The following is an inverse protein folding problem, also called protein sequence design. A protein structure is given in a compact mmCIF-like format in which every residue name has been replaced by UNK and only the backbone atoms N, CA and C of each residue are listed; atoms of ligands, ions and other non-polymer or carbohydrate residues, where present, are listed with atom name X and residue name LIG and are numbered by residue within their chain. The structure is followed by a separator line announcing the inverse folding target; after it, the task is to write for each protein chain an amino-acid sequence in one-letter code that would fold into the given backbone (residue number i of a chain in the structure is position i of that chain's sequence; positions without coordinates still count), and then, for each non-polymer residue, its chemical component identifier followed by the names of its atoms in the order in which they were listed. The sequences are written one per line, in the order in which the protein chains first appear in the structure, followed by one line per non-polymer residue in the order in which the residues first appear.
data_IF_469287482198
#
_entry.id   IF_469287482198
#
_cell.length_a   1.000
_cell.length_b   1.000
_cell.length_c   1.000
_cell.angle_alpha   90.00
_cell.angle_beta   90.00
_cell.angle_gamma   90.00
#
_symmetry.space_group_name_H-M   'P 1'
#
loop_
_entity.id
_entity.type
_entity.pdbx_description
1 polymer ?
#
# COMPACT_ATOMS: atom_id res chain seq x y z
N UNK A 1 -7.64 11.05 -7.48
CA UNK A 1 -8.72 10.55 -8.45
C UNK A 1 -9.90 11.87 -7.82
N UNK A 2 -10.30 12.67 -9.17
CA UNK A 2 -11.69 13.12 -9.03
C UNK A 2 -13.24 12.95 -8.98
N UNK A 3 -13.96 12.87 -8.25
CA UNK A 3 -15.09 11.99 -9.01
C UNK A 3 -15.90 11.82 -9.68
N UNK A 4 -15.77 13.52 -10.95
CA UNK A 4 -16.04 13.28 -12.29
C UNK A 4 -15.28 12.24 -13.68
N UNK A 5 -13.87 12.10 -13.14
CA UNK A 5 -12.60 11.12 -13.66
C UNK A 5 -13.21 9.83 -13.12
N UNK A 6 -13.96 9.61 -12.04
CA UNK A 6 -14.30 7.84 -11.78
C UNK A 6 -15.44 7.44 -12.35
N UNK A 7 -16.45 8.58 -12.74
CA UNK A 7 -17.56 8.21 -13.32
C UNK A 7 -17.58 8.56 -15.02
N UNK A 8 -16.51 8.63 -15.62
CA UNK A 8 -16.00 8.92 -16.90
C UNK A 8 -14.98 7.40 -17.28
N UNK A 9 -14.33 6.91 -15.98
CA UNK A 9 -13.84 6.06 -16.23
C UNK A 9 -15.07 4.68 -16.11
N UNK A 10 -15.75 4.30 -15.12
CA UNK A 10 -17.25 3.53 -15.36
C UNK A 10 -18.11 3.39 -16.61
N UNK A 11 -17.93 4.96 -16.84
CA UNK A 11 -18.92 5.01 -18.39
C UNK A 11 -17.95 4.75 -19.77
N UNK A 12 -17.01 4.50 -19.78
CA UNK A 12 -15.77 3.98 -20.88
C UNK A 12 -16.01 2.94 -20.54
N UNK A 13 -15.69 2.15 -19.44
CA UNK A 13 -15.90 0.67 -18.92
C UNK A 13 -16.98 -0.04 -19.49
N UNK A 14 -18.23 0.45 -19.24
CA UNK A 14 -19.39 0.35 -19.20
C UNK A 14 -19.79 0.36 -20.92
N UNK A 15 -19.27 0.86 -21.76
CA UNK A 15 -19.71 1.19 -23.23
C UNK A 15 -18.80 0.32 -23.81
N UNK A 16 -16.87 0.16 -23.84
CA UNK A 16 -16.28 -0.53 -24.48
C UNK A 16 -16.30 -2.06 -23.77
N UNK A 17 -16.87 -2.08 -23.10
CA UNK A 17 -17.25 -3.59 -22.48
C UNK A 17 -15.85 -4.46 -22.50
N UNK A 18 -14.58 -4.31 -21.86
CA UNK A 18 -13.41 -5.09 -22.17
C UNK A 18 -13.40 -6.08 -21.50
N UNK A 19 -12.97 -7.54 -21.76
CA UNK A 19 -12.58 -8.61 -20.98
C UNK A 19 -12.60 -8.15 -19.36
N UNK A 20 -11.60 -7.41 -19.05
CA UNK A 20 -11.40 -7.36 -17.83
C UNK A 20 -11.27 -6.08 -17.42
N UNK A 21 -10.93 -5.53 -15.96
CA UNK A 21 -11.05 -4.18 -15.59
C UNK A 21 -9.94 -5.00 -14.36
N UNK A 22 -8.56 -4.06 -13.88
CA UNK A 22 -7.87 -4.22 -12.98
C UNK A 22 -8.06 -3.08 -12.42
N UNK A 23 -8.51 -2.57 -11.05
CA UNK A 23 -8.45 -1.56 -10.47
C UNK A 23 -6.96 -1.19 -9.03
N UNK A 24 -6.10 -0.49 -9.11
CA UNK A 24 -5.09 -0.69 -7.61
C UNK A 24 -6.05 0.65 -7.16
N UNK A 25 -6.09 0.31 -5.80
CA UNK A 25 -6.61 1.36 -4.39
C UNK A 25 -5.71 2.20 -3.85
N UNK A 26 -4.00 2.26 -4.77
CA UNK A 26 -3.31 2.62 -4.13
C UNK A 26 -3.10 3.42 -2.91
N UNK A 27 -3.28 2.11 -2.05
CA UNK A 27 -3.07 1.95 -0.63
C UNK A 27 -4.77 2.25 0.45
N UNK A 28 -5.25 2.55 -0.77
CA UNK A 28 -6.68 3.23 0.29
C UNK A 28 -7.49 2.06 0.66
N UNK A 29 -7.87 1.83 1.54
CA UNK A 29 -8.32 1.03 2.42
C UNK A 29 -10.08 0.83 2.14
N UNK A 30 -10.07 -0.54 1.61
CA UNK A 30 -11.91 -0.68 0.83
C UNK A 30 -12.32 -1.87 0.79
N UNK A 31 -11.60 -2.67 1.52
CA UNK A 31 -11.98 -4.30 2.21
C UNK A 31 -12.12 -4.16 3.40
N UNK A 32 -12.19 -3.62 4.19
CA UNK A 32 -12.28 -3.27 5.97
C UNK A 32 -13.87 -2.37 6.12
N UNK A 33 -14.97 -2.89 5.80
CA UNK A 33 -16.22 -2.63 6.41
C UNK A 33 -16.61 -2.20 7.80
N UNK A 34 -17.06 -1.33 8.13
CA UNK A 34 -16.52 -0.93 9.43
C UNK A 34 -15.54 0.16 10.24
N UNK A 35 -14.11 -0.30 9.73
CA UNK A 35 -12.96 0.29 9.80
C UNK A 35 -13.17 1.74 9.67
N UNK A 36 -12.46 2.69 10.64
CA UNK A 36 -12.81 3.99 10.27
C UNK A 36 -11.39 4.58 9.07
N UNK A 37 -10.88 3.59 8.94
CA UNK A 37 -9.91 3.77 7.66
C UNK A 37 -10.75 3.00 6.47
N UNK A 38 -11.68 2.61 6.29
CA UNK A 38 -12.24 2.68 5.31
C UNK A 38 -12.90 3.70 4.05
N UNK A 39 -12.54 3.57 3.11
CA UNK A 39 -12.90 4.47 2.09
C UNK A 39 -14.22 4.84 2.00
N UNK A 40 -14.84 6.05 2.43
CA UNK A 40 -16.21 6.42 1.80
C UNK A 40 -16.81 5.76 1.14
N UNK A 41 -18.66 5.55 1.00
CA UNK A 41 -19.01 5.02 -0.18
C UNK A 41 -19.10 5.43 -1.29
N UNK A 42 -19.20 6.97 -0.89
CA UNK A 42 -19.27 8.07 -1.71
C UNK A 42 -17.80 8.56 -2.30
N UNK A 43 -16.47 7.99 -1.97
CA UNK A 43 -15.30 8.17 -2.41
C UNK A 43 -15.45 7.94 -3.66
N UNK A 44 -14.81 8.47 -4.78
CA UNK A 44 -14.02 8.84 -6.15
C UNK A 44 -13.88 6.84 -6.30
N UNK A 45 -13.10 6.67 -5.64
CA UNK A 45 -12.41 5.07 -5.36
C UNK A 45 -13.80 3.92 -5.37
N UNK A 46 -14.70 4.18 -4.03
CA UNK A 46 -15.69 3.18 -4.37
C UNK A 46 -16.73 3.66 -5.56
N UNK A 47 -16.77 4.99 -6.00
CA UNK A 47 -17.66 4.77 -7.24
C UNK A 47 -16.95 4.37 -8.17
N UNK A 48 -15.78 4.14 -8.58
CA UNK A 48 -15.23 3.70 -9.46
C UNK A 48 -15.44 2.18 -9.04
N UNK A 49 -15.05 1.70 -8.25
CA UNK A 49 -15.01 -0.06 -7.96
C UNK A 49 -16.78 -0.74 -8.16
N UNK A 50 -17.69 0.45 -7.57
CA UNK A 50 -19.11 -0.24 -7.58
C UNK A 50 -19.68 -0.16 -9.30
N UNK A 51 -19.18 1.38 -9.79
CA UNK A 51 -20.03 1.09 -11.19
C UNK A 51 -19.42 0.32 -12.31
N UNK A 52 -17.59 -0.18 -11.96
CA UNK A 52 -17.34 -1.02 -12.99
C UNK A 52 -17.11 -2.20 -12.47
N UNK A 53 -17.82 -2.95 -11.21
CA UNK A 53 -18.79 -4.16 -11.07
C UNK A 53 -19.71 -4.16 -11.33
N UNK A 54 -20.78 -3.38 -11.30
CA UNK A 54 -21.90 -3.15 -11.45
C UNK A 54 -22.17 -3.31 -13.45
N UNK A 55 -21.18 -2.84 -14.11
CA UNK A 55 -21.49 -3.18 -15.62
C UNK A 55 -21.13 -4.67 -15.68
N UNK A 56 -20.83 -5.52 -15.18
CA UNK A 56 -20.38 -6.86 -15.59
C UNK A 56 -19.72 -7.40 -15.76
N UNK A 57 -18.38 -6.42 -16.28
CA UNK A 57 -17.03 -7.14 -16.78
C UNK A 57 -16.31 -7.15 -15.38
N UNK A 58 -15.47 -9.03 -15.84
CA UNK A 58 -14.55 -9.07 -14.87
C UNK A 58 -13.72 -8.17 -14.18
N UNK A 59 -14.12 -7.86 -12.81
CA UNK A 59 -13.25 -7.10 -12.30
C UNK A 59 -12.57 -7.47 -10.92
N UNK A 60 -11.26 -7.53 -11.13
CA UNK A 60 -10.04 -7.38 -9.92
C UNK A 60 -9.73 -6.15 -8.78
N UNK A 61 -9.96 -5.74 -7.14
CA UNK A 61 -9.39 -4.65 -7.21
C UNK A 61 -8.14 -5.33 -6.51
N UNK A 62 -6.93 -4.76 -6.40
CA UNK A 62 -5.41 -4.70 -5.98
C UNK A 62 -5.35 -3.44 -5.36
N UNK A 63 -5.29 -4.07 -3.74
CA UNK A 63 -6.10 -3.61 -2.71
C UNK A 63 -4.46 -3.74 -1.45
N UNK A 64 -3.49 -2.92 -1.84
CA UNK A 64 -1.75 -2.86 -1.25
C UNK A 64 -2.31 -2.01 0.29
N UNK A 65 -1.61 -2.19 1.09
CA UNK A 65 -1.52 -1.23 2.33
C UNK A 65 -0.67 -0.10 1.84
N UNK A 66 0.47 -0.39 2.86
CA UNK A 66 1.61 0.77 2.87
C UNK A 66 2.75 0.23 2.11
N UNK A 67 3.29 1.34 1.39
CA UNK A 67 4.38 1.12 -0.08
C UNK A 67 5.69 1.17 0.97
N UNK A 68 6.42 -0.19 0.29
CA UNK A 68 8.15 0.16 1.09
C UNK A 68 8.50 1.57 0.55
N UNK A 69 8.08 1.96 -0.72
CA UNK A 69 9.06 2.87 -1.01
C UNK A 69 8.85 4.26 -0.91
N UNK A 70 7.66 4.39 -0.05
CA UNK A 70 7.62 5.36 1.51
C UNK A 70 8.86 5.66 2.36
N UNK A 71 9.51 4.09 2.53
CA UNK A 71 10.99 4.54 3.54
C UNK A 71 12.19 4.70 2.46
N UNK A 72 11.94 5.55 1.17
CA UNK A 72 12.86 5.87 0.46
C UNK A 72 13.22 7.01 0.11
N UNK A 73 12.13 7.74 0.84
CA UNK A 73 11.95 9.39 1.09
C UNK A 73 13.16 9.84 1.71
N UNK A 74 13.56 10.57 1.14
CA UNK A 74 14.98 11.30 2.05
C UNK A 74 15.03 11.62 3.23
N UNK A 75 13.85 11.93 3.89
CA UNK A 75 13.53 12.20 5.13
C UNK A 75 13.78 10.93 5.55
N UNK A 76 13.31 9.40 5.69
CA UNK A 76 13.37 8.39 6.00
C UNK A 76 14.90 7.71 6.05
N UNK A 77 14.93 7.76 4.68
CA UNK A 77 16.76 7.11 3.84
C UNK A 77 17.75 7.40 4.47
N UNK A 78 17.88 9.10 4.49
CA UNK A 78 18.54 10.03 4.67
C UNK A 78 19.31 9.45 6.31
N UNK A 79 18.52 9.97 8.33
CA UNK A 79 18.82 9.42 8.78
C UNK A 79 19.03 7.36 9.05
N UNK A 80 19.13 6.73 7.88
CA UNK A 80 19.20 5.17 7.94
C UNK A 80 20.59 5.41 7.73
N UNK A 81 21.13 6.18 6.43
CA UNK A 81 22.05 5.90 5.55
C UNK A 81 23.22 6.81 7.15
N UNK A 82 22.99 7.89 7.81
CA UNK A 82 24.07 8.87 8.26
C UNK A 82 24.27 8.54 9.88
N UNK A 83 22.90 7.52 10.24
CA UNK A 83 22.60 7.77 11.55
C UNK A 83 22.45 6.11 12.10
N UNK A 84 22.04 4.68 11.08
CA UNK A 84 21.42 4.39 11.54
C UNK A 84 20.12 4.20 12.02
N UNK A 85 19.45 5.11 11.86
CA UNK A 85 18.11 5.04 12.34
C UNK A 85 17.08 5.39 11.72
N UNK A 86 16.01 4.25 11.15
CA UNK A 86 14.85 4.25 10.28
C UNK A 86 13.59 4.86 11.25
N UNK A 87 13.47 6.33 10.82
CA UNK A 87 12.45 6.86 11.62
C UNK A 87 11.14 7.10 11.22
N UNK A 88 10.39 6.32 11.48
CA UNK A 88 8.49 6.13 10.87
C UNK A 88 7.55 6.78 11.58
N UNK A 89 6.37 7.28 11.20
CA UNK A 89 5.34 7.60 11.72
C UNK A 89 4.08 6.78 12.22
N UNK A 90 4.81 5.26 13.12
CA UNK A 90 3.94 4.12 13.49
C UNK A 90 4.34 3.76 14.45
N UNK A 91 3.67 3.33 15.59
CA UNK A 91 4.81 2.48 16.89
C UNK A 91 5.60 1.41 16.14
N UNK A 92 6.32 0.97 17.00
CA UNK A 92 7.73 0.29 16.79
C UNK A 92 6.66 -1.29 16.70
N UNK A 93 5.52 -1.70 17.59
CA UNK A 93 5.09 -2.92 17.43
C UNK A 93 3.74 -2.85 16.72
N UNK A 94 3.68 -2.12 15.86
CA UNK A 94 2.51 -1.82 14.46
C UNK A 94 2.83 -2.39 13.54
N UNK A 95 1.72 -3.93 13.48
CA UNK A 95 1.75 -4.49 12.52
C UNK A 95 1.41 -3.96 10.40
N UNK A 96 2.05 -4.03 9.90
CA UNK A 96 1.71 -3.51 8.63
C UNK A 96 1.98 -4.76 7.15
N UNK A 97 1.16 -5.24 6.77
CA UNK A 97 0.99 -5.81 5.42
C UNK A 97 1.74 -4.89 4.11
N UNK A 98 3.41 -4.60 4.38
CA UNK A 98 4.02 -3.83 3.43
C UNK A 98 4.19 -4.82 1.97
N UNK A 99 3.89 -3.59 1.15
CA UNK A 99 4.08 -4.12 -0.23
C UNK A 99 4.90 -2.97 -1.14
N UNK A 100 5.71 -3.88 -2.18
CA UNK A 100 6.45 -2.93 -2.96
C UNK A 100 5.36 -2.56 -4.45
N UNK A 101 5.77 -1.37 -4.92
CA UNK A 101 5.40 -1.32 -6.21
C UNK A 101 5.40 -2.63 -6.97
N UNK A 102 6.92 -3.39 -7.44
CA UNK A 102 6.86 -3.97 -7.91
C UNK A 102 6.13 -5.32 -7.88
N UNK A 103 5.63 -5.99 -6.30
CA UNK A 103 4.76 -7.20 -5.76
C UNK A 103 3.24 -6.05 -6.72
N UNK A 104 2.80 -5.59 -6.51
CA UNK A 104 1.51 -4.91 -6.93
C UNK A 104 1.44 -4.58 -8.64
N UNK A 105 2.74 -4.58 -9.16
CA UNK A 105 3.23 -4.79 -10.61
C UNK A 105 2.98 -6.19 -11.03
N UNK A 106 3.18 -7.21 -10.29
CA UNK A 106 3.59 -8.72 -10.99
C UNK A 106 2.20 -9.32 -10.45
N UNK A 107 1.33 -8.47 -9.42
CA UNK A 107 0.04 -9.01 -9.24
C UNK A 107 -0.83 -8.62 -10.22
N UNK A 108 -0.96 -7.71 -10.75
CA UNK A 108 -1.46 -7.11 -11.86
C UNK A 108 -1.48 -8.02 -13.23
N UNK A 109 -0.02 -7.76 -13.81
CA UNK A 109 0.11 -8.47 -14.41
C UNK A 109 -0.35 -9.98 -15.06
N UNK A 110 0.07 -10.69 -13.09
CA UNK A 110 -0.90 -11.89 -13.25
C UNK A 110 -2.56 -12.08 -13.20
N UNK A 111 -3.06 -11.16 -13.12
CA UNK A 111 -4.56 -11.29 -12.93
C UNK A 111 -5.25 -10.71 -14.53
N UNK A 112 -4.38 -10.07 -14.96
CA UNK A 112 -4.58 -9.47 -16.33
C UNK A 112 -3.89 -10.67 -17.70
N UNK A 113 -3.45 -11.55 -17.25
CA UNK A 113 -2.29 -12.90 -17.70
C UNK A 113 -3.05 -14.07 -17.86
N UNK A 114 -3.80 -14.38 -16.75
CA UNK A 114 -4.72 -15.80 -15.82
C UNK A 114 -5.79 -15.88 -17.14
N UNK A 115 -5.82 -17.60 -17.47
CA UNK A 115 -7.06 -17.77 -18.10
C UNK A 115 -8.35 -17.64 -17.88
N UNK A 116 -8.03 -17.69 -16.14
CA UNK A 116 -9.38 -17.68 -15.90
C UNK A 116 -9.52 -16.42 -14.72
N UNK A 117 -10.06 -15.62 -15.02
CA UNK A 117 -10.17 -14.91 -14.29
C UNK A 117 -10.60 -14.53 -12.80
N UNK A 118 -9.69 -14.09 -12.32
CA UNK A 118 -10.05 -13.85 -10.73
C UNK A 118 -10.49 -12.64 -10.79
N UNK A 119 -11.87 -12.48 -9.56
CA UNK A 119 -12.53 -11.29 -9.59
C UNK A 119 -12.49 -10.88 -8.00
N UNK A 120 -13.30 -9.50 -7.68
CA UNK A 120 -13.24 -9.37 -6.35
C UNK A 120 -11.85 -8.35 -5.78
N UNK A 121 -11.45 -8.43 -4.45
CA UNK A 121 -10.50 -7.47 -3.95
C UNK A 121 -9.19 -8.59 -3.44
N UNK A 122 -8.09 -8.16 -4.03
CA UNK A 122 -6.78 -9.02 -3.64
C UNK A 122 -6.09 -8.29 -2.62
N UNK A 123 -5.75 -8.87 -1.64
CA UNK A 123 -4.73 -7.54 -0.73
C UNK A 123 -3.42 -7.70 -1.57
N UNK A 124 -2.57 -7.31 -0.92
CA UNK A 124 -1.30 -7.26 -1.27
C UNK A 124 -0.32 -6.56 -0.69
N UNK A 125 0.47 -7.49 0.16
CA UNK A 125 1.49 -7.43 0.87
C UNK A 125 1.95 -8.63 1.96
N UNK A 126 2.98 -8.08 2.92
CA UNK A 126 3.69 -9.33 3.50
C UNK A 126 2.47 -9.60 4.57
N UNK A 127 2.53 -11.02 4.70
CA UNK A 127 1.76 -11.98 5.85
C UNK A 127 2.82 -13.41 6.29
N UNK A 128 2.39 -12.59 7.76
CA UNK A 128 2.21 -11.80 8.64
C UNK A 128 2.75 -10.17 8.26
N UNK A 129 2.27 -9.59 8.88
CA UNK A 129 2.32 -7.75 8.76
C UNK A 129 3.72 -7.88 9.47
N UNK A 130 4.76 -6.69 9.00
CA UNK A 130 5.83 -7.01 9.34
C UNK A 130 5.99 -5.62 10.39
N UNK A 131 6.52 -5.42 11.42
CA UNK A 131 6.93 -4.47 12.28
C UNK A 131 8.16 -3.44 11.73
N UNK A 132 8.31 -2.40 13.19
CA UNK A 132 9.28 -1.31 12.65
C UNK A 132 11.15 -2.01 13.25
N UNK A 133 10.88 -2.94 13.64
CA UNK A 133 12.12 -4.16 14.08
C UNK A 133 12.15 -4.47 13.24
N UNK A 134 11.11 -5.25 12.15
CA UNK A 134 11.79 -6.16 11.08
C UNK A 134 11.91 -5.50 9.86
N UNK A 135 11.86 -4.20 9.39
CA UNK A 135 11.47 -3.52 8.93
C UNK A 135 13.42 -2.76 9.37
N UNK A 136 13.91 -2.39 10.62
CA UNK A 136 15.44 -2.09 11.01
C UNK A 136 16.32 -3.08 10.51
N UNK A 137 15.91 -4.68 11.41
CA UNK A 137 16.46 -5.70 10.76
C UNK A 137 16.88 -5.90 9.30
N UNK A 138 16.03 -5.73 8.54
CA UNK A 138 16.29 -5.74 7.10
C UNK A 138 17.68 -5.04 6.53
N UNK A 139 16.54 -3.56 7.09
CA UNK A 139 18.36 -2.86 6.60
C UNK A 139 19.15 -2.89 7.02
N UNK A 140 19.72 -3.17 7.85
CA UNK A 140 20.30 -3.52 8.87
C UNK A 140 21.48 -4.31 8.20
N UNK A 141 20.66 -6.26 7.59
CA UNK A 141 20.88 -6.84 7.27
C UNK A 141 21.66 -6.44 6.08
N UNK A 142 20.89 -5.41 4.89
CA UNK A 142 21.74 -5.25 4.02
C UNK A 142 22.51 -4.03 3.41
N UNK A 143 22.37 -3.32 4.51
CA UNK A 143 23.55 -2.26 4.98
C UNK A 143 25.07 -2.50 5.32
N UNK A 144 24.82 -3.89 6.41
CA UNK A 144 25.93 -4.61 6.92
C UNK A 144 26.25 -3.77 8.02
N UNK A 145 25.58 -3.23 8.54
CA UNK A 145 25.11 -2.49 9.80
C UNK A 145 24.27 -1.95 11.02
N UNK A 146 24.08 -2.15 12.01
CA UNK A 146 23.08 -1.85 12.88
C UNK A 146 22.18 -0.38 12.55
N UNK A 147 20.82 -1.15 12.23
CA UNK A 147 20.11 -0.20 12.14
C UNK A 147 19.21 -0.48 13.22
N UNK A 148 18.49 0.46 14.13
CA UNK A 148 17.02 0.40 14.59
C UNK A 148 16.03 1.45 14.12
N UNK A 149 14.72 1.12 14.43
CA UNK A 149 13.50 1.97 14.40
C UNK A 149 13.28 2.57 16.00
N UNK A 150 12.64 4.05 14.83
CA UNK A 150 12.36 4.84 16.02
C UNK A 150 10.85 5.22 15.22
N UNK A 151 9.65 4.98 16.14
CA UNK A 151 8.71 5.77 15.99
C UNK A 151 8.81 7.05 16.26
N UNK A 152 7.83 7.79 15.13
CA UNK A 152 7.55 9.88 15.79
C UNK A 152 6.23 9.58 15.75
N UNK A 153 6.00 10.85 16.08
CA UNK A 153 4.44 10.93 15.82
C UNK A 153 4.10 11.38 14.72
N UNK A 154 3.34 11.28 13.93
CA UNK A 154 2.51 11.81 12.86
C UNK A 154 2.80 13.35 12.27
N UNK A 155 2.90 13.99 13.89
CA UNK A 155 3.30 15.44 13.36
C UNK A 155 4.52 15.56 12.94
N UNK A 156 5.74 15.47 13.98
CA UNK A 156 6.98 15.51 13.60
C UNK A 156 7.53 14.82 12.28
N UNK A 157 6.70 13.81 11.90
CA UNK A 157 6.90 13.28 10.45
C UNK A 157 5.92 14.30 9.27
N UNK A 158 4.62 14.80 9.70
CA UNK A 158 4.45 15.67 8.58
C UNK A 158 5.94 17.79 8.44
N UNK A 159 6.24 17.42 10.01
CA UNK A 159 7.50 18.88 9.38
C UNK A 159 8.50 18.29 8.96
N UNK A 160 8.82 17.25 8.63
CA UNK A 160 9.87 16.76 7.92
C UNK A 160 9.45 16.37 6.41
N UNK A 161 8.43 16.45 6.41
CA UNK A 161 7.60 16.09 4.91
C UNK A 161 7.39 17.15 4.00
N UNK A 162 6.76 18.25 5.20
CA UNK A 162 6.23 19.27 4.36
C UNK A 162 6.98 20.51 3.77
N UNK A 163 8.91 19.96 3.71
CA UNK A 163 9.70 20.93 2.59
C UNK A 163 9.22 20.40 1.05
N UNK A 164 8.76 18.78 1.20
CA UNK A 164 9.21 18.02 0.18
C UNK A 164 7.10 18.02 -0.95
N UNK A 165 6.72 18.18 0.22
CA UNK A 165 5.18 18.06 -0.23
C UNK A 165 3.64 19.40 0.08
N UNK A 166 4.77 20.21 0.85
CA UNK A 166 4.25 21.72 0.94
C UNK A 166 2.40 21.12 1.64
N UNK A 167 1.52 22.03 0.88
CA UNK A 167 0.38 21.34 1.58
C UNK A 167 -0.05 19.76 1.30
N UNK A 168 0.29 19.50 0.54
CA UNK A 168 0.01 17.96 0.53
C UNK A 168 0.53 16.82 1.54
N UNK A 169 1.05 17.17 2.00
CA UNK A 169 1.91 16.92 3.48
C UNK A 169 0.96 16.73 4.70
N UNK A 170 -0.02 17.35 4.88
CA UNK A 170 -1.30 17.48 5.95
C UNK A 170 -2.41 16.00 5.24
N UNK A 171 -2.90 15.95 4.61
CA UNK A 171 -3.60 14.38 4.50
C UNK A 171 -2.82 13.29 4.85
N UNK A 172 -1.39 13.21 4.63
CA UNK A 172 -0.89 12.33 4.92
C UNK A 172 -0.28 11.96 6.50
N UNK A 173 0.05 13.39 7.49
CA UNK A 173 -0.76 13.32 8.81
C UNK A 173 -1.52 12.68 9.25
N UNK A 174 -2.89 13.31 8.15
CA UNK A 174 -3.89 12.61 9.14
C UNK A 174 -4.29 11.13 8.89
N UNK A 175 -3.95 10.63 7.58
CA UNK A 175 -3.75 9.30 7.78
C UNK A 175 -2.66 8.85 8.92
N UNK A 176 -1.40 8.73 8.89
CA UNK A 176 -0.65 8.47 9.93
C UNK A 176 -1.63 8.51 11.73
N UNK A 177 -2.05 9.78 11.78
CA UNK A 177 -3.09 9.79 12.74
C UNK A 177 -4.39 8.32 13.07
N UNK A 178 -4.58 8.69 11.91
CA UNK A 178 -5.83 7.38 11.66
C UNK A 178 -5.60 6.05 12.40
N UNK A 179 -4.06 5.47 11.67
CA UNK A 179 -3.80 4.56 11.30
C UNK A 179 -3.02 4.65 13.28
N UNK A 180 -2.16 5.34 13.47
CA UNK A 180 -1.74 5.27 14.74
C UNK A 180 -2.72 4.96 15.95
N UNK A 181 -4.25 5.02 15.46
CA UNK A 181 -5.36 5.00 16.39
C UNK A 181 -5.95 3.54 16.15
N UNK A 182 -5.50 2.78 15.53
CA UNK A 182 -5.75 0.63 15.16
C UNK A 182 -4.27 0.49 15.93
N UNK A 183 -4.96 -1.45 15.64
CA UNK A 183 -4.03 -2.05 16.02
C UNK A 183 -2.88 -2.99 15.11
N UNK A 184 -3.29 -2.23 14.07
CA UNK A 184 -2.83 -2.75 12.63
C UNK A 184 -3.01 -2.23 11.26
N UNK A 185 -2.26 -2.33 10.56
CA UNK A 185 -2.92 -2.32 8.74
C UNK A 185 -2.60 -3.41 7.65
N UNK A 186 -2.98 -4.61 8.39
CA UNK A 186 -2.68 -5.85 7.40
C UNK A 186 -3.87 -6.33 6.72
N UNK A 187 -3.27 -7.25 5.64
CA UNK A 187 -4.61 -7.60 4.45
C UNK A 187 -4.89 -8.97 5.35
N UNK A 188 -5.92 -9.49 4.98
CA UNK A 188 -6.58 -10.69 5.18
C UNK A 188 -6.01 -11.65 4.53
N UNK A 189 -5.84 -13.03 5.20
CA UNK A 189 -5.60 -13.97 4.22
C UNK A 189 -5.90 -14.68 3.22
N UNK A 190 -7.25 -14.69 3.65
CA UNK A 190 -8.31 -15.29 2.52
C UNK A 190 -8.09 -14.61 1.28
N UNK A 191 -8.32 -13.38 1.37
CA UNK A 191 -8.22 -12.41 0.44
C UNK A 191 -7.48 -11.97 -0.27
N UNK A 192 -5.94 -12.66 0.25
CA UNK A 192 -4.86 -12.59 0.03
C UNK A 192 -4.29 -12.83 -1.09
N UNK A 193 -2.93 -11.85 -1.81
CA UNK A 193 -2.12 -12.10 -3.66
C UNK A 193 -1.76 -13.57 -2.88
N UNK A 194 -0.83 -13.93 -2.02
CA UNK A 194 -0.78 -15.35 -1.44
C UNK A 194 -1.63 -16.51 -1.33
N UNK A 195 -2.65 -16.32 -1.47
CA UNK A 195 -4.04 -17.34 -1.26
C UNK A 195 -4.61 -17.67 -2.40
N UNK A 196 -4.53 -16.12 -3.26
CA UNK A 196 -5.97 -16.64 -4.33
C UNK A 196 -4.88 -16.41 -5.52
N UNK A 197 -3.45 -16.25 -5.76
CA UNK A 197 -2.73 -16.22 -6.82
C UNK A 197 -1.61 -16.94 -6.62
N UNK A 198 -1.09 -17.78 -5.69
CA UNK A 198 0.65 -18.04 -4.86
C UNK A 198 1.27 -17.39 -5.24
N UNK A 199 1.31 -15.84 -5.02
CA UNK A 199 2.27 -14.90 -5.63
C UNK A 199 2.56 -14.58 -4.17
N UNK A 200 3.87 -14.34 -3.37
CA UNK A 200 4.22 -14.01 -2.23
C UNK A 200 4.94 -13.12 -2.59
N UNK A 201 4.75 -11.61 -2.03
CA UNK A 201 5.76 -10.32 -1.79
C UNK A 201 6.92 -10.08 -1.52
N UNK A 202 8.21 -9.65 -2.29
CA UNK A 202 9.34 -9.69 -2.44
C UNK A 202 9.75 -9.43 -0.80
N UNK A 203 10.81 -10.16 0.04
CA UNK A 203 11.60 -9.98 1.09
C UNK A 203 12.04 -8.56 1.16
N UNK A 204 12.00 -7.66 1.95
CA UNK A 204 12.56 -6.42 1.89
C UNK A 204 14.18 -6.53 1.39
N UNK A 205 14.71 -7.62 1.90
CA UNK A 205 16.04 -7.68 1.47
C UNK A 205 16.44 -7.39 -0.14
N UNK A 206 15.32 -8.92 -0.71
CA UNK A 206 15.13 -8.65 -2.41
C UNK A 206 15.12 -6.78 -2.71
N UNK A 207 13.93 -6.48 -2.35
CA UNK A 207 13.28 -5.53 -2.63
C UNK A 207 14.64 -4.34 -2.78
N UNK A 208 14.98 -4.11 -1.81
CA UNK A 208 16.32 -3.31 -1.53
C UNK A 208 16.99 -3.73 -2.43
N UNK A 209 17.79 -4.58 -2.65
CA UNK A 209 18.25 -5.47 -4.05
C UNK A 209 18.33 -5.29 -5.20
N UNK A 210 16.87 -5.20 -5.93
CA UNK A 210 15.95 -4.80 -7.17
C UNK A 210 15.98 -3.66 -7.28
N UNK A 211 16.53 -2.56 -6.30
CA UNK A 211 15.82 -1.32 -6.52
C UNK A 211 17.70 -0.01 -6.17
N UNK A 212 18.91 -1.43 -6.22
CA UNK A 212 20.13 -0.53 -5.94
C UNK A 212 20.39 0.23 -4.46
N UNK A 213 19.14 -0.13 -3.59
CA UNK A 213 19.50 0.67 -2.65
C UNK A 213 20.79 0.45 -1.50
N UNK A 214 21.92 1.57 -2.10
CA UNK A 214 22.67 1.32 -0.89
C UNK A 214 23.61 2.26 0.31
#
# INVERSE_FOLDING_TARGET
MAAAQARAVVEAVTRAHPGRVIISTSGQIVDQPGSPLQAPADSPIMTLIDGVTDSGVPTAVVAPRLYLENLLLPVVLGPVREEGVLRYPLPASFPVSWSSHLDVAEVVARLLTDASPTTGTVGVGHLPGLTGPDLAAAFSNHLGREVRFEGITPEAFGELITPLFGPAAAPVVELYRALNAQDGNTIAEDGSAQELLGLRPRSIGQWLEDLAVS
#
